data_IF_310644937671
#
_entry.id   IF_310644937671
#
_cell.length_a   1.000
_cell.length_b   1.000
_cell.length_c   1.000
_cell.angle_alpha   90.00
_cell.angle_beta   90.00
_cell.angle_gamma   90.00
#
_symmetry.space_group_name_H-M   'P 1'
#
loop_
_entity.id
_entity.type
_entity.pdbx_description
1 polymer ?
#
# COMPACT_ATOMS: atom_id res chain seq x y z
N UNK A 1 19.26 -36.97 -19.72
CA UNK A 1 17.80 -37.02 -19.93
C UNK A 1 17.14 -36.16 -20.13
N UNK A 2 16.87 -36.06 -21.07
CA UNK A 2 15.33 -35.00 -21.59
C UNK A 2 14.34 -34.90 -21.55
N UNK A 3 13.74 -34.53 -19.94
CA UNK A 3 12.21 -34.00 -19.80
C UNK A 3 11.60 -33.90 -20.61
N UNK A 4 11.00 -34.57 -21.60
CA UNK A 4 9.71 -34.44 -22.20
C UNK A 4 8.71 -33.79 -21.35
N UNK A 5 8.28 -32.48 -21.51
CA UNK A 5 7.04 -31.75 -20.51
C UNK A 5 6.15 -32.96 -21.24
N UNK A 6 5.09 -33.55 -20.02
CA UNK A 6 3.74 -34.24 -20.51
C UNK A 6 3.36 -33.42 -20.68
N UNK A 7 2.23 -33.97 -21.76
CA UNK A 7 1.68 -32.74 -22.57
C UNK A 7 0.11 -32.38 -21.95
N UNK A 8 0.07 -32.16 -20.28
CA UNK A 8 -1.00 -32.00 -19.33
C UNK A 8 -2.02 -31.29 -20.64
N UNK A 9 -1.57 -30.61 -21.06
CA UNK A 9 -2.92 -29.81 -21.69
C UNK A 9 -4.34 -31.03 -22.40
N UNK A 10 -3.48 -31.93 -23.56
CA UNK A 10 -4.02 -32.59 -24.13
C UNK A 10 -5.05 -33.71 -23.18
N UNK A 11 -3.83 -34.09 -21.72
CA UNK A 11 -5.15 -35.16 -20.48
C UNK A 11 -5.94 -33.97 -20.15
N UNK A 12 -6.26 -32.83 -20.10
CA UNK A 12 -7.29 -32.26 -19.53
C UNK A 12 -7.89 -31.75 -20.33
N UNK A 13 -7.86 -31.46 -21.80
CA UNK A 13 -8.94 -31.27 -22.94
C UNK A 13 -9.85 -32.85 -22.86
N UNK A 14 -9.44 -34.00 -22.90
CA UNK A 14 -10.28 -34.78 -22.97
C UNK A 14 -10.69 -35.15 -21.72
N UNK A 15 -10.05 -34.77 -20.66
CA UNK A 15 -11.02 -34.82 -18.92
C UNK A 15 -12.46 -33.89 -19.21
N UNK A 16 -12.02 -32.36 -19.61
CA UNK A 16 -13.13 -31.77 -19.48
C UNK A 16 -14.05 -31.98 -20.44
N UNK A 17 -13.89 -32.39 -21.87
CA UNK A 17 -14.91 -32.93 -22.70
C UNK A 17 -15.67 -34.35 -22.44
N UNK A 18 -15.32 -35.33 -21.24
CA UNK A 18 -15.81 -36.36 -20.26
C UNK A 18 -16.79 -36.00 -19.46
N UNK A 19 -16.67 -34.75 -18.68
CA UNK A 19 -16.92 -34.01 -17.72
C UNK A 19 -18.39 -33.42 -18.41
N UNK A 20 -18.07 -32.42 -19.44
CA UNK A 20 -19.46 -31.87 -20.45
C UNK A 20 -20.02 -32.85 -20.57
N UNK A 21 -20.02 -33.86 -21.16
CA UNK A 21 -20.86 -35.08 -21.59
C UNK A 21 -21.79 -35.53 -20.32
N UNK A 22 -21.25 -35.80 -19.41
CA UNK A 22 -21.48 -36.58 -18.09
C UNK A 22 -22.64 -35.62 -17.17
N UNK A 23 -22.41 -34.49 -17.22
CA UNK A 23 -22.82 -33.18 -16.76
C UNK A 23 -24.30 -33.32 -17.64
N UNK A 24 -24.31 -32.79 -18.85
CA UNK A 24 -25.37 -32.92 -19.79
C UNK A 24 -26.55 -34.32 -19.40
N UNK A 25 -25.59 -35.33 -19.47
CA UNK A 25 -26.36 -36.73 -19.08
C UNK A 25 -27.46 -36.52 -17.77
N UNK A 26 -26.44 -36.03 -17.09
CA UNK A 26 -27.16 -35.73 -15.75
C UNK A 26 -28.42 -34.71 -15.77
N UNK A 27 -27.79 -33.22 -16.08
CA UNK A 27 -29.24 -32.53 -16.36
C UNK A 27 -30.31 -33.05 -17.42
N UNK A 28 -30.48 -34.09 -18.33
CA UNK A 28 -31.37 -34.59 -18.58
C UNK A 28 -31.78 -35.65 -18.16
N UNK A 29 -31.97 -36.29 -17.05
CA UNK A 29 -32.32 -36.79 -16.24
C UNK A 29 -33.04 -36.19 -14.93
N UNK A 30 -32.82 -34.88 -14.99
CA UNK A 30 -33.67 -33.70 -14.20
C UNK A 30 -34.94 -33.55 -14.10
N UNK A 31 -36.03 -33.33 -13.72
CA UNK A 31 -37.53 -33.16 -14.38
C UNK A 31 -37.70 -31.67 -14.63
N UNK A 32 -38.33 -31.24 -15.21
CA UNK A 32 -38.65 -29.97 -15.53
C UNK A 32 -38.79 -28.45 -14.49
N UNK A 33 -38.83 -29.24 -13.06
CA UNK A 33 -38.87 -27.94 -12.20
C UNK A 33 -37.56 -27.98 -11.33
N UNK A 34 -36.93 -29.06 -11.76
CA UNK A 34 -35.64 -29.53 -10.73
C UNK A 34 -34.50 -28.08 -11.88
N UNK A 35 -35.12 -28.51 -13.06
CA UNK A 35 -34.16 -28.03 -14.12
C UNK A 35 -34.09 -26.26 -14.04
N UNK A 36 -35.18 -25.80 -13.28
CA UNK A 36 -35.75 -24.81 -12.97
C UNK A 36 -34.77 -23.98 -11.96
N UNK A 37 -34.67 -24.61 -10.56
CA UNK A 37 -34.04 -24.71 -9.60
C UNK A 37 -31.97 -24.57 -9.82
N UNK A 38 -32.18 -25.47 -10.56
CA UNK A 38 -30.95 -25.79 -11.10
C UNK A 38 -30.16 -24.29 -11.82
N UNK A 39 -30.71 -23.95 -12.65
CA UNK A 39 -31.15 -23.01 -13.77
C UNK A 39 -30.80 -21.49 -12.50
N UNK A 40 -31.89 -21.54 -11.82
CA UNK A 40 -31.40 -20.21 -10.82
C UNK A 40 -30.53 -20.64 -9.29
N UNK A 41 -29.87 -21.59 -9.72
CA UNK A 41 -28.52 -21.64 -9.03
C UNK A 41 -27.37 -21.00 -9.76
N UNK A 42 -27.59 -21.24 -10.90
CA UNK A 42 -26.36 -20.69 -11.99
C UNK A 42 -25.56 -21.87 -12.62
N UNK A 43 -26.10 -23.43 -12.08
CA UNK A 43 -25.56 -24.50 -13.05
C UNK A 43 -26.29 -25.18 -13.83
N UNK A 44 -27.19 -24.41 -14.76
CA UNK A 44 -27.82 -24.71 -15.97
C UNK A 44 -26.38 -25.01 -17.18
N UNK A 45 -24.87 -25.06 -16.72
CA UNK A 45 -24.08 -24.86 -17.28
C UNK A 45 -22.86 -25.59 -16.84
N UNK A 46 -22.27 -26.53 -17.81
CA UNK A 46 -20.95 -27.40 -16.85
C UNK A 46 -19.84 -26.21 -16.97
N UNK A 47 -19.41 -26.41 -15.47
CA UNK A 47 -18.39 -25.49 -15.17
C UNK A 47 -16.71 -25.73 -15.70
N UNK A 48 -16.86 -25.23 -16.69
CA UNK A 48 -15.46 -25.90 -17.67
C UNK A 48 -14.74 -24.24 -17.39
N UNK A 49 -13.28 -24.02 -16.99
CA UNK A 49 -12.84 -22.82 -17.20
C UNK A 49 -12.05 -22.72 -18.42
N UNK A 50 -13.13 -22.33 -19.33
CA UNK A 50 -12.72 -21.89 -20.44
C UNK A 50 -11.59 -21.01 -20.72
N UNK A 51 -11.01 -20.39 -20.01
CA UNK A 51 -9.70 -19.71 -20.04
C UNK A 51 -9.09 -19.63 -18.62
N UNK A 52 -8.31 -20.42 -18.14
CA UNK A 52 -7.72 -20.65 -17.27
C UNK A 52 -6.53 -19.05 -17.41
N UNK A 53 -7.15 -18.04 -16.63
CA UNK A 53 -6.58 -16.82 -16.67
C UNK A 53 -5.46 -16.80 -16.00
N UNK A 54 -4.90 -17.53 -16.29
CA UNK A 54 -2.63 -17.60 -16.12
C UNK A 54 -2.57 -16.83 -17.16
N UNK A 55 -1.66 -15.70 -16.80
CA UNK A 55 -0.76 -15.28 -18.05
C UNK A 55 -0.28 -15.91 -18.75
N UNK A 56 -0.44 -15.57 -19.98
CA UNK A 56 0.62 -16.64 -21.11
C UNK A 56 1.88 -17.62 -20.52
N UNK A 57 1.31 -18.75 -20.52
CA UNK A 57 2.25 -19.82 -21.30
C UNK A 57 3.17 -20.03 -19.92
N UNK A 58 3.28 -19.42 -18.74
CA UNK A 58 4.43 -19.39 -17.60
C UNK A 58 3.31 -19.90 -16.11
N UNK A 59 3.43 -21.41 -15.75
CA UNK A 59 3.16 -21.39 -14.69
C UNK A 59 3.33 -20.41 -13.31
N UNK A 60 2.03 -20.46 -12.67
CA UNK A 60 2.44 -19.70 -11.53
C UNK A 60 3.26 -19.91 -10.78
N UNK A 61 3.85 -21.25 -10.32
CA UNK A 61 5.03 -21.78 -9.54
C UNK A 61 6.51 -20.74 -10.37
N UNK A 62 6.40 -20.25 -11.81
CA UNK A 62 7.71 -20.11 -12.27
C UNK A 62 7.43 -18.69 -12.38
N UNK A 63 6.29 -17.87 -11.70
CA UNK A 63 6.10 -16.81 -11.43
C UNK A 63 7.16 -15.85 -10.37
N UNK A 64 8.41 -15.00 -10.53
CA UNK A 64 8.69 -14.01 -9.52
C UNK A 64 8.16 -13.80 -8.41
N UNK A 65 6.64 -13.90 -8.35
CA UNK A 65 5.75 -13.91 -7.21
C UNK A 65 5.70 -15.04 -5.75
N UNK A 66 5.83 -15.81 -6.80
CA UNK A 66 5.86 -18.15 -5.77
C UNK A 66 7.27 -17.76 -5.87
N UNK A 67 8.68 -17.04 -5.60
CA UNK A 67 10.06 -17.61 -5.56
C UNK A 67 9.70 -16.97 -3.97
N UNK A 68 10.37 -18.52 -3.35
CA UNK A 68 11.03 -18.59 -1.77
C UNK A 68 12.12 -17.46 -1.75
N UNK A 69 12.86 -16.75 -2.51
CA UNK A 69 13.95 -16.15 -2.07
C UNK A 69 12.93 -14.86 -1.35
N UNK A 70 13.64 -14.21 -0.11
CA UNK A 70 13.07 -13.37 0.53
C UNK A 70 12.51 -12.19 -0.46
N UNK A 71 11.91 -11.84 -0.99
CA UNK A 71 11.13 -10.30 -1.54
C UNK A 71 12.14 -9.31 -0.83
N UNK A 72 13.34 -8.74 -1.86
CA UNK A 72 14.00 -7.83 -1.08
C UNK A 72 12.78 -6.68 -0.56
N UNK A 73 12.92 -6.93 0.33
CA UNK A 73 12.26 -5.87 1.50
C UNK A 73 12.23 -4.66 1.08
N UNK A 74 11.19 -3.89 0.78
CA UNK A 74 11.58 -2.28 0.23
C UNK A 74 12.19 -1.84 1.42
N UNK A 75 13.44 -1.14 1.29
CA UNK A 75 14.03 -0.43 2.42
C UNK A 75 13.21 0.03 3.24
N UNK A 76 12.48 0.47 2.57
CA UNK A 76 11.02 1.78 2.90
C UNK A 76 9.88 1.01 3.38
N UNK A 77 9.27 -0.21 3.53
CA UNK A 77 8.31 -0.87 4.13
C UNK A 77 8.41 -0.32 5.35
N UNK A 78 7.45 0.52 5.81
CA UNK A 78 6.85 1.04 7.09
C UNK A 78 7.31 -0.14 8.56
N UNK A 79 8.13 -0.09 8.91
CA UNK A 79 7.85 -1.21 10.48
C UNK A 79 7.02 -1.64 10.56
N UNK A 80 6.29 -2.89 10.33
CA UNK A 80 5.38 -3.37 11.36
C UNK A 80 5.11 -2.87 12.44
N UNK A 81 4.57 -2.36 12.83
CA UNK A 81 4.30 -1.46 14.18
C UNK A 81 3.63 -3.05 15.10
N UNK A 82 5.08 -3.73 15.54
CA UNK A 82 4.99 -4.51 16.33
C UNK A 82 4.62 -4.07 17.20
N UNK A 83 3.19 -4.09 17.94
CA UNK A 83 2.53 -3.65 18.99
C UNK A 83 3.11 -4.57 21.16
N UNK A 84 4.72 -4.76 20.24
CA UNK A 84 5.12 -4.65 21.43
C UNK A 84 4.42 -3.88 22.30
N UNK A 85 4.65 -4.48 23.62
CA UNK A 85 4.49 -3.48 25.45
C UNK A 85 5.52 -2.76 25.45
N UNK A 86 5.15 -1.38 25.43
CA UNK A 86 7.15 -0.53 25.48
C UNK A 86 7.56 -0.84 26.77
N UNK A 87 9.00 -1.10 27.01
CA UNK A 87 9.08 -1.04 27.98
C UNK A 87 9.49 0.47 28.73
N UNK A 88 9.78 0.18 30.27
CA UNK A 88 9.50 1.82 30.72
C UNK A 88 10.87 2.22 30.23
N UNK A 89 12.04 1.73 29.52
CA UNK A 89 13.02 2.36 29.29
C UNK A 89 12.86 3.02 27.59
N UNK A 90 11.94 2.55 27.23
CA UNK A 90 11.30 3.24 25.96
C UNK A 90 11.07 4.44 25.69
N UNK A 91 9.39 4.88 26.86
CA UNK A 91 8.69 5.54 27.28
C UNK A 91 10.15 6.67 27.69
N UNK A 92 11.08 6.24 28.80
CA UNK A 92 12.00 7.26 28.99
C UNK A 92 12.80 7.89 27.88
N UNK A 93 13.13 6.97 26.90
CA UNK A 93 13.82 7.19 25.59
C UNK A 93 13.09 8.63 24.94
N UNK A 94 12.00 8.09 24.76
CA UNK A 94 10.66 9.33 23.76
C UNK A 94 11.11 10.53 24.52
N UNK A 95 10.54 10.31 25.76
CA UNK A 95 10.58 11.38 26.96
C UNK A 95 11.57 12.35 26.65
N UNK A 96 12.79 11.40 26.80
CA UNK A 96 14.63 12.39 26.82
C UNK A 96 14.29 13.33 25.40
N UNK A 97 14.12 12.41 24.13
CA UNK A 97 14.47 13.18 22.85
C UNK A 97 13.41 13.77 22.90
N UNK A 98 11.95 14.01 23.13
CA UNK A 98 11.13 14.88 23.25
C UNK A 98 10.94 16.49 24.09
N UNK A 99 11.67 16.22 25.39
CA UNK A 99 11.93 17.32 26.45
C UNK A 99 13.40 17.61 25.45
N UNK A 100 14.52 17.19 25.42
CA UNK A 100 15.46 17.66 24.28
C UNK A 100 15.31 18.36 23.30
N UNK A 101 14.70 17.80 22.22
CA UNK A 101 13.86 19.10 21.20
C UNK A 101 13.11 19.97 21.62
N UNK A 102 12.36 20.29 22.72
CA UNK A 102 11.82 21.26 23.13
C UNK A 102 12.29 22.39 23.51
N UNK A 103 13.98 21.83 24.59
CA UNK A 103 14.65 22.77 25.20
C UNK A 103 15.73 23.40 23.83
N UNK A 104 15.49 22.75 23.05
CA UNK A 104 16.65 22.82 21.82
C UNK A 104 15.90 24.29 20.90
N UNK A 105 14.76 24.44 20.52
CA UNK A 105 14.05 25.14 20.04
C UNK A 105 13.78 26.66 20.80
N UNK A 106 13.80 27.41 19.44
CA UNK A 106 13.87 29.05 19.47
C UNK A 106 12.06 29.23 19.87
N UNK A 107 11.54 28.79 19.30
CA UNK A 107 9.94 29.04 19.36
C UNK A 107 9.46 27.19 20.50
N UNK A 108 9.39 27.42 21.40
CA UNK A 108 8.95 25.61 21.78
C UNK A 108 7.66 25.94 21.92
N UNK A 109 6.46 26.94 21.65
CA UNK A 109 5.13 26.69 21.48
C UNK A 109 4.56 26.60 20.00
N UNK A 110 5.40 26.94 18.55
CA UNK A 110 5.49 26.23 17.64
C UNK A 110 5.39 24.87 17.66
N UNK A 111 6.57 24.49 18.26
CA UNK A 111 6.75 23.20 18.26
C UNK A 111 5.95 21.98 18.91
N UNK A 112 5.42 22.23 19.94
CA UNK A 112 4.26 22.05 20.88
C UNK A 112 2.99 21.60 20.02
N UNK A 113 2.94 22.82 19.69
CA UNK A 113 1.66 22.97 18.63
C UNK A 113 1.61 22.02 17.36
N UNK A 114 2.41 22.34 16.78
CA UNK A 114 2.92 21.08 15.79
C UNK A 114 3.01 19.64 16.56
N UNK A 115 3.47 19.43 17.53
CA UNK A 115 3.62 18.06 18.06
C UNK A 115 2.58 17.45 17.61
N UNK A 116 1.66 18.43 18.66
CA UNK A 116 -0.05 18.19 18.80
C UNK A 116 -0.60 17.71 17.62
N UNK A 117 -0.50 18.37 16.39
CA UNK A 117 -0.94 18.19 15.08
C UNK A 117 -0.13 16.53 14.85
N UNK A 118 0.91 16.23 15.04
CA UNK A 118 1.62 14.90 14.47
C UNK A 118 1.29 13.96 15.20
N UNK A 119 1.08 14.44 16.53
CA UNK A 119 1.41 12.86 17.75
C UNK A 119 -0.25 12.80 17.64
N UNK A 120 -1.28 13.61 17.27
CA UNK A 120 -3.05 13.63 17.83
C UNK A 120 -3.55 13.86 19.30
N UNK A 121 -2.17 14.03 19.71
CA UNK A 121 -2.76 13.78 21.48
C UNK A 121 -3.36 14.99 21.81
N UNK A 122 -3.28 16.09 21.23
CA UNK A 122 -4.33 17.20 21.34
C UNK A 122 -4.74 17.87 20.14
N UNK A 123 -5.26 17.28 19.18
CA UNK A 123 -5.86 18.11 17.97
C UNK A 123 -7.24 18.94 18.24
N UNK A 124 -6.92 20.20 18.50
CA UNK A 124 -8.24 20.89 19.05
C UNK A 124 -8.81 21.25 16.92
N UNK A 125 -8.70 20.66 16.38
CA UNK A 125 -9.32 20.73 15.04
C UNK A 125 -8.47 21.70 14.18
N UNK A 126 -7.28 22.82 15.23
CA UNK A 126 -6.45 23.83 14.28
C UNK A 126 -5.92 22.92 12.88
N UNK A 127 -5.85 23.29 11.85
CA UNK A 127 -5.35 23.36 10.16
C UNK A 127 -3.78 23.99 10.66
N UNK A 128 -2.86 23.49 10.08
CA UNK A 128 -1.38 24.16 9.59
C UNK A 128 -1.56 25.81 9.44
N UNK A 129 -2.60 25.69 8.73
CA UNK A 129 -2.90 27.36 8.47
C UNK A 129 -3.19 28.34 9.32
N UNK A 130 -3.92 27.68 10.16
CA UNK A 130 -4.14 28.30 11.45
C UNK A 130 -3.13 28.59 12.58
N UNK A 131 -2.06 27.21 12.87
CA UNK A 131 -1.32 27.59 13.58
C UNK A 131 -0.14 28.58 12.90
N UNK A 132 -0.17 28.58 11.46
CA UNK A 132 1.10 29.27 11.03
C UNK A 132 0.69 30.79 10.80
N UNK A 133 -0.11 31.21 11.53
CA UNK A 133 -1.29 32.67 11.16
C UNK A 133 -1.33 32.59 12.73
N UNK A 134 -1.61 32.30 14.04
CA UNK A 134 -0.86 32.50 15.62
C UNK A 134 0.44 32.68 15.26
N UNK A 135 1.10 32.00 14.73
CA UNK A 135 2.87 32.12 15.03
C UNK A 135 3.62 33.15 14.15
N UNK A 136 3.06 33.52 13.44
CA UNK A 136 3.37 34.67 12.04
C UNK A 136 4.69 34.09 11.09
N UNK A 137 4.47 32.45 10.55
CA UNK A 137 5.31 31.81 10.25
C UNK A 137 4.58 31.17 8.85
N UNK A 138 4.90 31.03 7.63
CA UNK A 138 4.49 30.20 6.51
C UNK A 138 4.26 28.80 6.96
N UNK A 139 2.23 28.40 6.24
CA UNK A 139 2.30 26.86 6.39
C UNK A 139 3.41 26.17 5.84
N UNK A 140 3.86 26.41 4.91
CA UNK A 140 5.13 25.52 4.70
C UNK A 140 6.15 25.07 5.77
N UNK A 141 6.64 26.43 6.48
CA UNK A 141 7.19 26.25 7.70
C UNK A 141 6.81 25.24 8.75
N UNK A 142 5.43 25.55 9.09
CA UNK A 142 5.33 24.48 10.42
C UNK A 142 4.73 22.97 9.19
N UNK A 143 4.48 23.09 8.15
CA UNK A 143 4.69 21.28 7.66
C UNK A 143 6.13 21.05 7.62
N UNK A 144 6.77 21.55 7.53
CA UNK A 144 8.65 21.35 7.68
C UNK A 144 8.87 20.90 8.74
N UNK A 145 8.30 21.83 10.32
CA UNK A 145 8.50 21.52 11.62
C UNK A 145 7.84 20.26 11.61
N UNK A 146 6.68 20.27 11.64
CA UNK A 146 5.69 18.62 11.55
C UNK A 146 6.48 17.54 11.21
N UNK A 147 7.40 17.49 9.82
CA UNK A 147 8.16 16.13 9.04
C UNK A 147 9.64 16.18 10.09
N UNK A 148 10.00 17.32 10.45
CA UNK A 148 11.26 17.26 11.34
C UNK A 148 10.72 16.68 12.89
N UNK A 149 9.86 17.18 13.30
CA UNK A 149 9.32 16.41 14.65
C UNK A 149 9.39 14.72 14.54
N UNK A 150 8.38 14.31 13.36
CA UNK A 150 8.05 12.95 13.12
C UNK A 150 9.47 11.83 13.22
N UNK A 151 10.45 13.12 12.24
CA UNK A 151 11.10 12.20 12.49
C UNK A 151 12.18 11.86 13.50
N UNK A 152 12.30 12.99 14.15
CA UNK A 152 13.12 13.25 16.00
C UNK A 152 12.76 12.17 16.42
N UNK A 153 11.12 11.99 16.75
CA UNK A 153 10.52 11.05 17.57
C UNK A 153 10.12 9.64 17.11
N UNK A 154 10.28 9.18 15.99
CA UNK A 154 10.02 8.18 15.25
C UNK A 154 8.76 8.09 15.17
N UNK A 155 7.74 9.07 15.03
CA UNK A 155 6.31 8.43 14.84
C UNK A 155 6.07 8.33 13.64
N UNK A 156 5.01 7.62 13.13
CA UNK A 156 4.32 7.07 11.90
C UNK A 156 3.62 8.78 11.93
N UNK A 157 3.88 9.27 10.34
CA UNK A 157 3.14 10.04 10.23
C UNK A 157 1.21 10.41 10.23
N UNK A 158 0.88 11.55 11.13
CA UNK A 158 -0.68 11.00 11.08
C UNK A 158 -0.97 11.15 10.22
N UNK A 159 -2.35 11.11 9.91
CA UNK A 159 -3.72 11.54 9.28
C UNK A 159 -3.70 12.77 8.71
N UNK A 160 -3.26 14.18 9.26
CA UNK A 160 -3.10 15.41 9.35
C UNK A 160 -1.82 15.63 7.84
N UNK A 161 -1.08 14.70 7.88
CA UNK A 161 0.35 14.48 6.90
C UNK A 161 -0.46 13.65 5.67
N UNK A 162 0.44 13.99 5.35
CA UNK A 162 0.65 13.14 3.70
C UNK A 162 1.73 11.92 3.94
N UNK A 163 1.22 10.69 3.70
CA UNK A 163 2.26 9.72 3.92
C UNK A 163 3.72 10.15 3.01
N UNK A 164 4.63 9.34 3.49
CA UNK A 164 5.80 8.87 3.07
C UNK A 164 6.19 9.02 1.79
N UNK A 165 5.61 7.88 1.22
CA UNK A 165 5.39 7.70 -0.53
C UNK A 165 4.62 8.55 -1.37
N UNK A 166 3.77 9.39 -0.90
CA UNK A 166 3.64 10.78 -1.41
C UNK A 166 3.79 11.82 -0.99
N UNK A 167 5.08 11.82 -0.11
CA UNK A 167 6.24 13.35 -0.52
C UNK A 167 7.10 12.81 -1.10
N UNK A 168 7.45 11.60 -1.13
CA UNK A 168 8.56 10.89 -2.18
C UNK A 168 8.53 11.15 -3.48
N UNK A 169 7.14 11.04 -3.82
CA UNK A 169 6.16 10.89 -5.14
C UNK A 169 6.38 13.00 -5.59
N UNK A 170 5.66 13.53 -4.46
CA UNK A 170 5.83 14.93 -4.75
C UNK A 170 7.74 15.37 -5.18
N UNK A 171 8.26 15.47 -3.83
CA UNK A 171 9.62 15.72 -3.98
C UNK A 171 10.36 15.26 -5.89
N UNK A 172 9.99 14.33 -6.07
CA UNK A 172 10.31 13.77 -7.50
C UNK A 172 9.50 14.36 -8.42
N UNK A 173 8.12 14.66 -8.35
CA UNK A 173 8.16 15.53 -9.53
C UNK A 173 8.00 17.01 -9.52
N UNK A 174 8.36 17.55 -8.22
CA UNK A 174 9.04 19.07 -8.20
C UNK A 174 10.40 18.79 -8.51
N UNK A 175 11.52 17.68 -8.45
CA UNK A 175 13.06 17.86 -8.99
C UNK A 175 12.67 18.31 -10.28
N UNK A 176 11.80 16.76 -10.90
CA UNK A 176 11.50 16.84 -12.55
C UNK A 176 10.80 18.21 -12.88
N UNK A 177 9.88 18.68 -12.09
CA UNK A 177 9.71 20.10 -13.16
C UNK A 177 10.74 20.86 -13.32
N UNK A 178 11.53 21.39 -12.16
CA UNK A 178 12.66 22.49 -11.78
C UNK A 178 13.92 21.70 -13.01
N UNK A 179 14.03 20.28 -12.85
CA UNK A 179 15.07 20.28 -13.99
C UNK A 179 14.25 20.28 -15.58
N UNK A 180 13.55 19.99 -15.91
CA UNK A 180 12.46 20.53 -16.72
C UNK A 180 12.59 21.85 -16.91
N UNK A 181 12.53 22.99 -16.61
CA UNK A 181 13.02 24.25 -16.37
C UNK A 181 14.11 24.47 -16.54
N UNK A 182 15.15 24.11 -15.81
CA UNK A 182 16.16 24.49 -16.31
C UNK A 182 16.73 23.92 -17.66
N UNK A 183 16.72 23.16 -18.00
CA UNK A 183 16.66 22.20 -19.15
C UNK A 183 15.96 23.39 -20.29
N UNK A 184 14.95 23.39 -20.24
CA UNK A 184 14.40 23.92 -21.46
C UNK A 184 13.78 25.47 -21.42
N UNK A 185 13.85 25.92 -19.83
CA UNK A 185 13.40 27.46 -19.26
C UNK A 185 14.29 28.54 -20.13
N UNK A 186 15.87 28.02 -20.65
CA UNK A 186 16.66 28.92 -21.37
C UNK A 186 16.77 29.54 -22.80
N UNK A 187 15.94 29.09 -23.65
CA UNK A 187 15.54 29.24 -24.54
C UNK A 187 15.04 30.55 -25.17
N UNK A 188 14.26 31.02 -24.21
CA UNK A 188 13.77 32.86 -24.72
C UNK A 188 14.41 33.91 -23.58
N UNK A 189 15.22 34.16 -24.15
CA UNK A 189 16.03 35.60 -23.86
C UNK A 189 16.79 35.96 -24.96
#
# INVERSE_FOLDING_TARGET
MSYQADDYSKKQTIKDASYARDYKAWLATLTPEERWRVAELGLDAPLLPKDGGGFLDKDAADSPMASEAPAPIPEDAPPEATAGILGTEDVWDVLRRLVGQLLAERNARLSLECLALVSGLSFLGDSMTAVARRHGVTRAAVSKRCVELTEHLNLLPSRAMRSLTARRAYRAAQVSTRTHYERFGHHHS
#
